data_IF_915318468543
#
_entry.id   IF_915318468543
#
_cell.length_a   1.000
_cell.length_b   1.000
_cell.length_c   1.000
_cell.angle_alpha   90.00
_cell.angle_beta   90.00
_cell.angle_gamma   90.00
#
_symmetry.space_group_name_H-M   'P 1'
#
loop_
_entity.id
_entity.type
_entity.pdbx_description
1 polymer ?
#
# COMPACT_ATOMS: atom_id res chain seq x y z
N UNK A 1 9.54 -1.78 21.32
CA UNK A 1 9.66 -2.70 20.24
C UNK A 1 8.78 -1.60 19.93
N UNK A 2 9.07 -0.77 18.48
CA UNK A 2 7.86 -0.71 17.96
C UNK A 2 7.72 -1.90 16.70
N UNK A 3 6.05 -1.18 16.16
CA UNK A 3 5.51 -2.73 15.56
C UNK A 3 5.65 -1.80 13.95
N UNK A 4 6.25 -0.58 13.57
CA UNK A 4 6.48 0.30 12.34
C UNK A 4 7.79 -0.66 11.62
N UNK A 5 8.80 -1.19 13.14
CA UNK A 5 10.11 -1.85 11.79
C UNK A 5 9.41 -3.00 11.15
N UNK A 6 8.41 -3.63 12.19
CA UNK A 6 7.86 -4.95 11.20
C UNK A 6 6.88 -4.77 9.83
N UNK A 7 6.80 -4.09 9.72
CA UNK A 7 5.78 -3.27 8.73
C UNK A 7 6.61 -2.50 7.74
N UNK A 8 7.22 -3.14 6.32
CA UNK A 8 7.30 -2.08 5.36
C UNK A 8 6.90 -1.26 5.15
N UNK A 9 7.22 0.19 5.11
CA UNK A 9 6.10 1.26 4.65
C UNK A 9 6.95 2.42 3.46
N UNK A 10 5.72 2.16 2.22
CA UNK A 10 6.38 3.46 1.39
C UNK A 10 5.89 4.76 0.96
N UNK A 11 6.35 5.89 1.26
CA UNK A 11 5.16 6.90 0.40
C UNK A 11 5.45 7.39 -1.06
N UNK A 12 4.01 7.34 -1.61
CA UNK A 12 4.10 8.02 -2.93
C UNK A 12 4.18 9.74 -2.94
N UNK A 13 4.74 10.26 -3.15
CA UNK A 13 4.50 11.67 -3.50
C UNK A 13 4.57 12.26 -4.89
N UNK A 14 3.84 13.51 -5.07
CA UNK A 14 3.54 14.01 -5.96
C UNK A 14 4.69 14.75 -6.67
N UNK A 15 4.77 15.24 -7.87
CA UNK A 15 5.62 16.03 -8.10
C UNK A 15 6.02 17.80 -7.61
N UNK A 16 5.17 17.72 -6.25
CA UNK A 16 4.90 18.74 -5.52
C UNK A 16 5.82 18.66 -4.12
N UNK A 17 6.29 17.29 -4.09
CA UNK A 17 6.65 16.73 -2.73
C UNK A 17 5.55 16.60 -1.63
N UNK A 18 4.31 16.43 -1.75
CA UNK A 18 3.17 15.77 -1.06
C UNK A 18 2.87 14.51 -1.48
N UNK A 19 3.11 14.19 0.40
CA UNK A 19 2.69 12.41 0.49
C UNK A 19 0.83 12.48 -0.09
N UNK A 20 1.09 11.55 -1.41
CA UNK A 20 -0.36 11.42 -1.86
C UNK A 20 -1.09 9.92 -1.11
N UNK A 21 -0.16 8.89 -1.09
CA UNK A 21 -0.51 7.72 -0.98
C UNK A 21 0.86 7.09 0.46
N UNK A 22 0.47 6.81 1.54
CA UNK A 22 0.81 5.60 2.18
C UNK A 22 0.60 4.49 1.95
N UNK A 23 1.67 3.33 1.85
CA UNK A 23 1.02 2.38 1.63
C UNK A 23 1.91 1.66 2.32
N UNK A 24 1.96 0.57 3.37
CA UNK A 24 1.93 -0.52 4.60
C UNK A 24 1.88 -1.84 4.48
N UNK A 25 2.77 -2.56 4.51
CA UNK A 25 2.95 -4.22 3.96
C UNK A 25 2.17 -4.94 5.66
N UNK A 26 1.55 -5.28 5.25
CA UNK A 26 0.61 -5.82 6.66
C UNK A 26 1.30 -7.51 6.71
N UNK A 27 0.96 -7.86 8.02
CA UNK A 27 2.34 -9.23 8.15
C UNK A 27 1.14 -10.17 7.07
N UNK A 28 -0.24 -9.85 7.06
CA UNK A 28 -0.80 -11.49 6.46
C UNK A 28 -0.63 -11.68 4.58
N UNK A 29 0.59 -10.17 4.47
CA UNK A 29 1.16 -10.17 3.07
C UNK A 29 0.36 -9.33 2.50
N UNK A 30 -0.83 -8.61 2.78
CA UNK A 30 -1.79 -7.46 2.02
C UNK A 30 -0.76 -5.82 2.26
N UNK A 31 -1.47 -4.84 1.25
CA UNK A 31 -1.38 -4.07 1.62
C UNK A 31 -2.30 -3.06 2.23
N UNK A 32 -1.91 -2.54 2.96
CA UNK A 32 -2.42 -1.02 3.30
C UNK A 32 -2.43 0.23 2.27
N UNK A 33 -3.23 0.54 2.45
CA UNK A 33 -3.45 1.93 1.30
C UNK A 33 -4.43 3.23 1.51
N UNK A 34 -3.54 4.10 2.50
CA UNK A 34 -4.01 5.24 2.66
C UNK A 34 -3.97 6.41 1.82
N UNK A 35 -4.72 7.08 1.56
CA UNK A 35 -4.81 8.38 0.32
C UNK A 35 -6.22 9.28 1.19
N UNK A 36 -5.10 10.14 1.99
CA UNK A 36 -6.16 11.44 2.61
C UNK A 36 -6.60 10.61 3.64
N UNK A 37 -8.09 10.87 3.84
CA UNK A 37 -9.13 10.18 4.77
C UNK A 37 -9.69 8.31 4.26
N UNK A 38 -9.17 8.21 2.90
CA UNK A 38 -9.63 6.86 2.67
C UNK A 38 -8.24 5.83 3.18
N UNK A 39 -8.23 4.92 3.67
CA UNK A 39 -8.11 3.67 3.31
C UNK A 39 -8.52 1.87 2.90
N UNK A 40 -7.82 1.81 2.34
CA UNK A 40 -8.31 0.23 1.25
C UNK A 40 -6.72 -0.92 1.62
N UNK A 41 -7.55 -1.98 1.49
CA UNK A 41 -7.04 -2.48 1.50
C UNK A 41 -6.79 -3.76 0.06
N UNK A 42 -5.41 -3.80 -0.38
CA UNK A 42 -5.28 -4.25 -1.45
C UNK A 42 -4.23 -5.91 -1.73
N UNK A 43 -4.88 -6.44 -2.44
CA UNK A 43 -4.13 -7.66 -2.76
C UNK A 43 -2.95 -7.42 -3.84
N UNK A 44 -1.78 -7.33 -3.25
CA UNK A 44 -0.61 -6.74 -4.27
C UNK A 44 -0.07 -7.99 -5.26
N UNK A 45 -0.27 -9.05 -4.60
CA UNK A 45 -0.09 -10.55 -6.43
C UNK A 45 -1.13 -10.26 -6.86
N UNK A 46 -2.66 -10.16 -6.88
CA UNK A 46 -3.59 -10.13 -7.51
C UNK A 46 -3.88 -8.64 -8.13
N UNK A 47 -3.34 -7.77 -7.48
CA UNK A 47 -3.61 -6.25 -8.31
C UNK A 47 -4.79 -5.79 -7.50
N UNK A 48 -5.30 -6.42 -6.35
CA UNK A 48 -6.93 -6.12 -6.31
C UNK A 48 -7.76 -5.81 -4.79
N UNK A 49 -7.82 -4.87 -5.24
CA UNK A 49 -8.87 -4.16 -3.87
C UNK A 49 -9.77 -4.99 -3.12
N UNK A 50 -9.30 -5.77 -1.62
CA UNK A 50 -9.97 -6.50 -0.97
C UNK A 50 -11.09 -5.63 -0.17
N UNK A 51 -10.71 -4.37 0.40
CA UNK A 51 -11.61 -3.91 1.38
C UNK A 51 -11.69 -2.21 1.27
N UNK A 52 -11.73 -1.53 0.99
CA UNK A 52 -13.88 -1.69 0.90
C UNK A 52 -13.98 -1.91 -0.56
N UNK A 53 -15.33 -3.10 -0.30
CA UNK A 53 -15.61 -3.05 -2.04
C UNK A 53 -16.29 -2.30 -2.58
N UNK A 54 -15.60 -1.94 -4.03
CA UNK A 54 -16.30 -0.43 -4.90
C UNK A 54 -15.30 0.57 -4.51
N UNK A 55 -14.35 0.93 -3.90
CA UNK A 55 -13.05 1.52 -3.83
C UNK A 55 -12.53 1.17 -5.24
N UNK A 56 -12.02 2.10 -5.82
CA UNK A 56 -10.57 2.19 -6.89
C UNK A 56 -9.58 2.82 -6.74
N UNK A 57 -8.58 1.50 -6.42
CA UNK A 57 -7.12 1.88 -6.44
C UNK A 57 -6.22 2.31 -7.57
N UNK A 58 -5.82 3.19 -7.99
CA UNK A 58 -5.07 3.42 -9.08
C UNK A 58 -4.07 2.24 -9.37
N UNK A 59 -3.85 2.02 -10.60
CA UNK A 59 -2.94 1.19 -11.40
C UNK A 59 -1.36 1.35 -10.98
N UNK A 60 -0.82 2.23 -10.89
CA UNK A 60 0.23 2.77 -10.12
C UNK A 60 0.45 2.49 -9.19
N UNK A 61 -0.77 2.66 -7.94
CA UNK A 61 -0.50 2.41 -6.59
C UNK A 61 -0.62 0.95 -6.10
N UNK A 62 -0.87 0.18 -7.01
CA UNK A 62 -1.32 -1.32 -7.35
C UNK A 62 0.40 -1.88 -7.69
N UNK A 63 0.81 -1.64 -8.51
CA UNK A 63 2.11 -2.28 -8.80
C UNK A 63 3.00 -1.52 -7.75
N UNK A 64 2.97 -0.37 -6.84
CA UNK A 64 3.60 0.23 -5.78
C UNK A 64 3.25 -1.00 -5.16
N UNK A 65 2.18 -1.56 -4.63
CA UNK A 65 1.92 -2.68 -3.81
C UNK A 65 2.76 -3.82 -4.00
N UNK A 66 3.00 -4.12 -5.39
CA UNK A 66 3.24 -5.09 -5.71
C UNK A 66 4.55 -5.46 -5.53
N UNK A 67 5.28 -3.97 -5.73
CA UNK A 67 6.78 -3.83 -5.53
C UNK A 67 7.32 -4.08 -3.93
N UNK A 68 6.18 -3.61 -3.24
CA UNK A 68 6.73 -3.20 -1.46
C UNK A 68 6.51 -4.61 -1.20
N UNK A 69 5.44 -5.37 -0.98
CA UNK A 69 5.45 -6.74 -1.14
C UNK A 69 6.61 -7.38 -1.69
N UNK A 70 7.05 -7.59 -2.96
CA UNK A 70 8.39 -8.26 -3.24
C UNK A 70 9.59 -8.02 -2.76
N UNK A 71 9.93 -6.57 -2.09
CA UNK A 71 10.99 -6.45 -1.48
C UNK A 71 11.01 -6.89 -0.34
N UNK A 72 9.90 -7.02 0.37
CA UNK A 72 10.00 -7.24 1.92
C UNK A 72 10.05 -8.94 2.00
N UNK A 73 9.78 -9.57 1.35
CA UNK A 73 9.49 -10.91 1.43
C UNK A 73 10.88 -11.79 -0.11
N UNK A 74 11.43 -11.29 -0.51
CA UNK A 74 12.27 -11.51 -1.81
C UNK A 74 13.88 -11.72 -1.03
#
# INVERSE_FOLDING_TARGET
MDLSEYLASTELVDCTGRVTHTLTLLPDGMVEVVTGSVTAIVDPHSKSVVRPIGVRVHDQVLDQASVLAREAFG
#
